data_IF_205273921946
#
_entry.id   IF_205273921946
#
_cell.length_a   1.000
_cell.length_b   1.000
_cell.length_c   1.000
_cell.angle_alpha   90.00
_cell.angle_beta   90.00
_cell.angle_gamma   90.00
#
_symmetry.space_group_name_H-M   'P 1'
#
loop_
_entity.id
_entity.type
_entity.pdbx_description
1 polymer ?
#
# COMPACT_ATOMS: atom_id res chain seq x y z
N UNK A 1 48.55 10.30 42.16
CA UNK A 1 48.46 10.73 40.84
C UNK A 1 47.99 9.97 39.42
N UNK A 2 46.87 9.93 39.21
CA UNK A 2 46.67 8.94 38.18
C UNK A 2 46.74 9.88 36.52
N UNK A 3 47.76 9.75 36.02
CA UNK A 3 47.81 10.80 34.94
C UNK A 3 46.52 10.78 34.25
N UNK A 4 45.27 11.34 33.60
CA UNK A 4 44.52 11.62 32.26
C UNK A 4 45.20 11.88 30.61
N UNK A 5 45.59 10.61 30.49
CA UNK A 5 46.29 11.06 29.26
C UNK A 5 45.52 11.57 27.88
N UNK A 6 45.15 12.60 27.71
CA UNK A 6 44.30 13.36 26.58
C UNK A 6 45.50 12.97 25.29
N UNK A 7 45.26 12.07 25.03
CA UNK A 7 45.86 12.00 23.49
C UNK A 7 44.76 12.59 22.23
N UNK A 8 45.20 14.29 21.91
CA UNK A 8 44.33 14.43 20.69
C UNK A 8 44.64 13.33 19.62
N UNK A 9 43.82 12.88 18.94
CA UNK A 9 43.76 12.28 17.98
C UNK A 9 44.34 12.91 16.78
N UNK A 10 45.50 13.18 16.44
CA UNK A 10 46.14 13.74 14.26
C UNK A 10 45.04 12.74 13.98
N UNK A 11 45.00 14.25 12.71
CA UNK A 11 44.06 13.46 11.07
C UNK A 11 44.94 12.37 10.44
N UNK A 12 44.78 11.18 10.29
CA UNK A 12 45.57 10.06 10.10
C UNK A 12 45.80 10.11 8.57
N UNK A 13 47.32 10.01 8.12
CA UNK A 13 47.50 9.83 6.49
C UNK A 13 46.83 9.09 5.53
N UNK A 14 46.13 7.91 6.16
CA UNK A 14 45.34 6.52 5.35
C UNK A 14 44.01 7.35 5.37
N UNK A 15 43.61 7.30 4.15
CA UNK A 15 41.59 7.74 4.45
C UNK A 15 41.19 6.32 4.56
N UNK A 16 41.66 6.05 4.11
CA UNK A 16 40.30 4.33 4.55
C UNK A 16 41.40 3.48 5.43
N UNK A 17 40.97 4.10 6.74
CA UNK A 17 41.70 3.18 8.09
C UNK A 17 41.08 3.26 8.82
N UNK A 18 40.89 1.87 10.14
CA UNK A 18 40.36 2.03 11.39
C UNK A 18 40.73 3.39 12.32
N UNK A 19 42.14 3.25 12.27
CA UNK A 19 42.15 4.93 12.74
C UNK A 19 41.47 6.10 12.43
N UNK A 20 41.34 6.41 11.27
CA UNK A 20 40.90 7.49 10.81
C UNK A 20 39.16 6.95 11.11
N UNK A 21 38.62 6.04 10.64
CA UNK A 21 37.44 6.06 11.60
C UNK A 21 37.27 6.48 13.05
N UNK A 22 38.45 6.15 13.83
CA UNK A 22 38.19 6.21 15.34
C UNK A 22 38.92 7.95 15.29
N UNK A 23 39.26 8.69 14.66
CA UNK A 23 40.03 9.92 14.42
C UNK A 23 38.35 10.68 14.45
N UNK A 24 37.54 10.27 12.75
CA UNK A 24 36.25 10.50 12.86
C UNK A 24 35.30 10.78 13.62
N UNK A 25 35.28 9.86 14.70
CA UNK A 25 34.41 9.27 16.04
C UNK A 25 34.51 10.25 16.92
N UNK A 26 36.12 10.54 17.03
CA UNK A 26 36.19 11.85 18.03
C UNK A 26 35.81 13.21 17.78
N UNK A 27 36.02 13.70 16.33
CA UNK A 27 35.38 14.51 16.04
C UNK A 27 33.98 14.57 15.76
N UNK A 28 32.82 13.74 16.08
CA UNK A 28 31.82 13.82 16.39
C UNK A 28 31.72 13.50 17.68
N UNK A 29 32.25 13.01 18.54
CA UNK A 29 32.41 13.11 20.10
C UNK A 29 32.43 14.84 20.51
N UNK A 30 33.27 15.70 19.51
CA UNK A 30 33.55 17.02 19.91
C UNK A 30 32.34 18.38 19.52
N UNK A 31 31.39 17.94 18.39
CA UNK A 31 30.93 17.93 17.96
C UNK A 31 29.10 17.87 17.58
N UNK A 32 28.81 17.43 18.90
CA UNK A 32 27.09 16.96 19.08
C UNK A 32 25.90 18.02 19.23
N UNK A 33 26.38 19.56 19.01
CA UNK A 33 25.65 20.08 18.93
C UNK A 33 25.60 21.12 17.40
N UNK A 34 25.17 20.84 16.32
CA UNK A 34 25.48 20.97 14.95
C UNK A 34 25.24 23.21 14.79
N UNK A 35 26.09 23.79 14.47
CA UNK A 35 26.52 24.69 14.37
C UNK A 35 27.07 25.51 13.22
N UNK A 36 26.58 26.94 12.44
CA UNK A 36 27.25 27.48 11.73
C UNK A 36 28.85 27.16 11.36
N UNK A 37 29.28 27.07 12.55
CA UNK A 37 30.92 26.97 12.47
C UNK A 37 30.84 25.27 12.39
N UNK A 38 30.51 24.89 12.47
CA UNK A 38 31.15 22.94 12.52
C UNK A 38 30.35 21.97 11.74
N UNK A 39 29.38 22.82 10.85
CA UNK A 39 28.83 22.28 9.64
C UNK A 39 29.44 21.66 8.62
N UNK A 40 30.85 22.33 7.98
CA UNK A 40 30.92 21.64 6.96
C UNK A 40 32.22 20.74 7.51
N UNK A 41 32.60 20.43 8.85
CA UNK A 41 33.38 19.79 9.23
C UNK A 41 32.75 18.53 9.65
N UNK A 42 31.32 18.43 9.86
CA UNK A 42 30.73 17.62 10.02
C UNK A 42 29.76 16.97 8.91
N UNK A 43 29.33 17.20 8.30
CA UNK A 43 29.33 17.01 6.45
C UNK A 43 30.52 16.36 5.68
N UNK A 44 32.07 16.79 5.88
CA UNK A 44 32.98 16.05 5.69
C UNK A 44 33.32 14.50 6.25
N UNK A 45 32.85 14.33 7.44
CA UNK A 45 33.39 13.88 8.72
C UNK A 45 32.01 12.57 8.15
N UNK A 46 31.04 12.63 8.00
CA UNK A 46 29.83 12.18 7.52
C UNK A 46 29.94 11.37 5.95
N UNK A 47 30.26 12.21 5.20
CA UNK A 47 30.64 11.56 3.88
C UNK A 47 31.99 10.66 3.99
N UNK A 48 33.15 10.91 4.80
CA UNK A 48 34.42 9.90 4.98
C UNK A 48 33.57 8.59 5.89
N UNK A 49 32.80 9.15 6.64
CA UNK A 49 32.66 7.59 7.69
C UNK A 49 32.11 6.51 6.60
N UNK A 50 30.93 7.01 5.38
CA UNK A 50 30.30 6.31 4.51
C UNK A 50 31.48 5.67 3.68
N UNK A 51 32.23 6.26 3.06
CA UNK A 51 33.49 5.71 2.51
C UNK A 51 34.33 5.01 2.78
N UNK A 52 34.65 4.88 3.99
CA UNK A 52 35.69 3.72 4.97
C UNK A 52 34.84 2.79 5.53
N UNK A 53 33.29 2.78 5.93
CA UNK A 53 32.77 1.63 5.93
C UNK A 53 32.07 0.58 4.65
N UNK A 54 32.42 1.34 3.54
CA UNK A 54 32.23 0.59 2.42
C UNK A 54 33.50 -0.51 1.95
N UNK A 55 34.71 0.63 2.28
CA UNK A 55 35.71 -0.01 2.22
C UNK A 55 36.30 -1.27 3.17
N UNK A 56 35.93 -1.05 4.15
CA UNK A 56 35.80 -2.01 5.56
C UNK A 56 35.07 -3.22 5.30
N UNK A 57 33.87 -3.13 5.23
CA UNK A 57 33.27 -4.14 4.65
C UNK A 57 33.29 -5.17 3.64
N UNK A 58 34.53 -4.84 2.87
CA UNK A 58 34.82 -5.89 1.51
C UNK A 58 36.44 -5.83 2.20
N UNK A 59 36.97 -5.13 3.04
CA UNK A 59 38.99 -5.53 3.45
C UNK A 59 38.82 -5.52 4.44
N UNK A 60 38.63 -5.01 5.68
CA UNK A 60 39.05 -5.10 7.55
C UNK A 60 37.62 -5.04 8.14
N UNK A 61 36.71 -6.41 8.75
CA UNK A 61 35.76 -6.44 9.43
C UNK A 61 35.72 -5.28 10.37
N UNK A 62 37.33 -5.75 11.02
CA UNK A 62 37.73 -4.56 12.30
C UNK A 62 37.29 -2.83 12.05
N UNK A 63 37.07 -2.34 11.02
CA UNK A 63 36.40 -1.34 11.29
C UNK A 63 34.68 -1.16 11.18
N UNK A 64 33.91 -2.14 10.50
CA UNK A 64 32.36 -2.16 10.83
C UNK A 64 32.04 -2.70 12.42
N UNK A 65 32.93 -3.65 12.98
CA UNK A 65 32.96 -3.92 14.60
C UNK A 65 33.35 -2.43 15.38
N UNK A 66 33.80 -1.41 15.02
CA UNK A 66 34.05 -0.36 15.58
C UNK A 66 32.78 0.64 15.47
N UNK A 67 32.35 0.73 14.17
CA UNK A 67 31.23 1.31 14.00
C UNK A 67 30.06 0.46 14.86
N UNK A 68 30.03 -0.04 14.98
CA UNK A 68 28.92 -1.12 15.61
C UNK A 68 29.18 -0.76 17.11
N UNK A 69 30.87 -1.09 17.91
CA UNK A 69 30.36 -1.39 18.88
C UNK A 69 30.61 0.31 19.60
N UNK A 70 31.02 1.36 18.74
CA UNK A 70 30.75 2.72 19.11
C UNK A 70 29.44 3.30 18.66
N UNK A 71 28.08 2.44 18.54
CA UNK A 71 26.79 3.22 17.58
C UNK A 71 27.39 4.53 17.28
N UNK A 72 28.33 4.34 16.27
CA UNK A 72 28.21 5.55 15.40
C UNK A 72 26.81 6.14 14.96
N UNK A 73 26.00 5.10 14.52
CA UNK A 73 25.02 5.85 13.59
C UNK A 73 23.62 6.71 14.91
N UNK A 74 23.72 6.37 15.73
CA UNK A 74 23.42 7.09 16.61
C UNK A 74 23.55 8.92 16.65
N UNK A 75 24.70 8.71 16.22
CA UNK A 75 25.21 10.12 16.31
C UNK A 75 24.61 10.78 14.59
N UNK A 76 24.30 10.12 13.98
CA UNK A 76 23.57 10.26 12.90
C UNK A 76 21.79 10.83 12.91
N UNK A 77 21.59 10.02 13.90
CA UNK A 77 19.94 10.05 14.45
C UNK A 77 19.92 11.45 15.31
N UNK A 78 21.07 11.64 15.82
CA UNK A 78 20.96 12.75 17.54
C UNK A 78 21.21 14.18 16.33
N UNK A 79 22.13 13.99 15.15
CA UNK A 79 22.16 15.38 14.03
C UNK A 79 20.46 15.80 13.39
N UNK A 80 19.80 14.56 13.05
CA UNK A 80 18.60 14.42 12.53
C UNK A 80 17.85 15.31 12.81
N UNK A 81 17.61 14.63 14.58
CA UNK A 81 16.43 15.23 15.67
C UNK A 81 16.95 17.15 16.15
N UNK A 82 18.35 17.13 15.56
CA UNK A 82 18.28 19.15 15.39
C UNK A 82 17.44 19.65 14.42
N UNK A 83 17.27 20.81 14.81
CA UNK A 83 17.33 21.96 13.98
C UNK A 83 18.54 21.56 12.62
N UNK A 84 18.41 21.02 12.03
CA UNK A 84 19.52 21.26 10.81
C UNK A 84 19.55 22.30 9.89
N UNK A 85 20.38 22.56 9.80
CA UNK A 85 20.62 22.92 8.23
C UNK A 85 20.44 21.87 7.22
N UNK A 86 19.58 22.59 5.87
CA UNK A 86 19.57 21.31 5.03
C UNK A 86 20.79 20.97 4.59
N UNK A 87 21.57 21.57 4.47
CA UNK A 87 23.04 20.62 4.01
C UNK A 87 23.64 19.25 4.91
N UNK A 88 23.17 19.34 6.13
CA UNK A 88 23.84 18.34 7.37
C UNK A 88 22.82 17.09 6.56
N UNK A 89 21.30 17.63 6.59
CA UNK A 89 20.29 16.79 6.33
C UNK A 89 20.81 15.94 5.33
N UNK A 90 20.80 16.61 4.23
CA UNK A 90 21.00 15.84 3.08
C UNK A 90 22.07 15.16 2.67
N UNK A 91 23.25 15.63 3.52
CA UNK A 91 23.93 14.78 3.96
C UNK A 91 24.41 13.36 4.30
N UNK A 92 23.46 13.98 5.65
CA UNK A 92 23.05 12.54 6.44
C UNK A 92 22.08 11.16 5.31
N UNK A 93 21.29 11.66 4.95
CA UNK A 93 20.32 10.78 4.09
C UNK A 93 21.50 10.30 3.06
N UNK A 94 22.14 11.22 2.60
CA UNK A 94 23.38 10.49 0.89
C UNK A 94 23.96 9.54 1.73
N UNK A 95 24.78 9.70 3.17
CA UNK A 95 25.44 9.04 3.50
C UNK A 95 24.48 7.44 3.90
N UNK A 96 23.79 7.56 4.48
CA UNK A 96 22.65 6.81 4.70
C UNK A 96 22.35 5.68 3.49
N UNK A 97 22.08 6.21 2.42
CA UNK A 97 21.53 5.97 1.41
C UNK A 97 23.07 4.87 0.23
N UNK A 98 23.90 5.63 0.39
CA UNK A 98 25.36 4.73 0.18
C UNK A 98 25.49 3.62 0.85
N UNK A 99 25.58 3.79 2.35
CA UNK A 99 26.14 3.03 3.41
C UNK A 99 24.90 1.59 3.26
N UNK A 100 23.47 1.90 3.16
CA UNK A 100 22.63 1.01 2.67
C UNK A 100 22.23 0.02 1.49
N UNK A 101 22.81 0.94 0.34
CA UNK A 101 23.04 0.45 -1.47
C UNK A 101 24.08 -0.35 -1.34
N UNK A 102 25.33 -0.15 -0.43
CA UNK A 102 26.58 -0.89 -0.18
C UNK A 102 27.14 -1.86 -0.43
N UNK A 103 26.79 -2.07 1.29
CA UNK A 103 27.19 -2.97 2.43
C UNK A 103 26.72 -4.18 2.08
N UNK A 104 27.13 -5.21 1.92
CA UNK A 104 27.17 -6.90 1.24
C UNK A 104 27.22 -7.76 2.24
N UNK A 105 27.82 -7.23 3.74
CA UNK A 105 27.88 -8.21 4.50
C UNK A 105 26.43 -8.07 5.67
N UNK A 106 26.34 -9.80 5.74
CA UNK A 106 25.14 -10.21 5.94
C UNK A 106 24.91 -9.44 7.41
N UNK A 107 26.16 -10.42 8.46
CA UNK A 107 25.98 -9.64 9.88
C UNK A 107 25.63 -8.05 10.15
N UNK A 108 26.80 -7.13 8.82
CA UNK A 108 26.18 -5.93 9.20
C UNK A 108 24.99 -5.21 9.15
N UNK A 109 24.28 -5.75 7.96
CA UNK A 109 23.08 -5.25 7.61
C UNK A 109 22.03 -5.55 8.46
N UNK A 110 21.95 -7.18 9.16
CA UNK A 110 21.48 -7.40 10.57
C UNK A 110 21.37 -6.41 11.73
N UNK A 111 22.98 -6.36 11.78
CA UNK A 111 23.30 -5.15 13.25
C UNK A 111 22.48 -3.42 12.81
N UNK A 112 22.83 -3.20 11.61
CA UNK A 112 22.29 -1.91 11.26
C UNK A 112 20.55 -2.11 11.51
N UNK A 113 20.52 -2.80 11.11
CA UNK A 113 18.34 -3.17 10.76
C UNK A 113 18.06 -3.39 11.91
N UNK A 114 18.82 -4.41 13.45
CA UNK A 114 18.43 -4.80 14.22
C UNK A 114 18.06 -3.12 15.29
N UNK A 115 18.73 -2.31 15.60
CA UNK A 115 19.21 -1.37 16.20
C UNK A 115 17.75 -0.08 16.73
N UNK A 116 16.83 -0.25 16.05
CA UNK A 116 15.35 0.21 15.51
C UNK A 116 15.97 1.59 15.39
N UNK A 117 17.24 2.17 14.63
CA UNK A 117 17.31 3.43 14.59
C UNK A 117 17.15 3.80 12.73
N UNK A 118 17.32 2.84 12.36
CA UNK A 118 16.37 2.64 10.90
C UNK A 118 14.83 2.68 10.77
N UNK A 119 14.36 2.53 11.43
CA UNK A 119 13.15 3.00 12.36
C UNK A 119 12.76 4.47 12.26
N UNK A 120 13.58 4.71 13.07
CA UNK A 120 13.46 6.58 14.04
C UNK A 120 13.63 7.05 12.40
N UNK A 121 14.42 6.77 11.67
CA UNK A 121 15.34 7.59 10.24
C UNK A 121 13.72 7.41 9.15
N UNK A 122 12.95 6.28 9.35
CA UNK A 122 11.85 6.33 8.39
C UNK A 122 10.85 6.97 9.03
N UNK A 123 10.76 7.23 10.34
CA UNK A 123 9.59 7.66 10.99
C UNK A 123 9.95 9.18 11.38
N UNK A 124 10.83 10.11 10.56
CA UNK A 124 11.60 10.79 10.99
C UNK A 124 10.62 12.15 10.30
N UNK A 125 10.20 13.12 10.78
CA UNK A 125 9.96 14.05 10.21
C UNK A 125 10.24 15.03 9.15
N UNK A 126 11.12 15.09 8.26
CA UNK A 126 11.23 15.77 7.59
C UNK A 126 10.74 16.90 6.77
N UNK A 127 11.27 18.11 6.28
CA UNK A 127 10.86 19.08 5.34
C UNK A 127 10.24 19.07 4.20
N UNK A 128 9.97 18.17 3.72
CA UNK A 128 9.17 17.94 2.20
C UNK A 128 8.79 18.80 1.08
N UNK A 129 9.45 20.00 2.11
CA UNK A 129 8.87 20.90 0.76
C UNK A 129 10.22 21.29 0.51
N UNK A 130 10.92 20.93 0.65
CA UNK A 130 12.80 20.40 -0.35
C UNK A 130 12.41 19.00 -1.07
N UNK A 131 12.42 19.47 -2.26
CA UNK A 131 12.52 18.28 -3.18
C UNK A 131 13.37 17.18 -3.16
N UNK A 132 14.90 18.10 -2.81
CA UNK A 132 16.17 17.81 -2.33
C UNK A 132 16.00 16.14 -1.66
N UNK A 133 15.41 17.06 -0.34
CA UNK A 133 15.03 16.21 0.71
C UNK A 133 14.68 14.98 0.43
N UNK A 134 13.32 14.85 0.23
CA UNK A 134 12.05 14.28 -0.65
C UNK A 134 12.61 12.91 -1.69
N UNK A 135 13.41 13.36 -2.27
CA UNK A 135 14.37 12.69 -3.15
C UNK A 135 15.34 11.46 -2.56
N UNK A 136 16.40 12.23 -1.74
CA UNK A 136 16.62 11.27 -0.72
C UNK A 136 15.97 10.58 -0.25
N UNK A 137 15.21 10.66 0.90
CA UNK A 137 14.37 9.76 1.74
C UNK A 137 13.38 9.17 0.69
N UNK A 138 13.07 9.48 0.01
CA UNK A 138 12.30 8.13 -0.62
C UNK A 138 12.89 7.26 -1.43
N UNK A 139 14.64 7.67 -1.85
CA UNK A 139 15.61 7.10 -2.34
C UNK A 139 15.90 6.14 -1.19
N UNK A 140 15.57 6.26 0.62
CA UNK A 140 16.28 5.67 1.53
C UNK A 140 15.27 4.58 1.62
N UNK A 141 14.21 4.82 2.10
CA UNK A 141 13.01 3.77 1.51
C UNK A 141 12.63 3.04 0.50
N UNK A 142 13.16 3.17 -0.51
CA UNK A 142 13.84 2.46 -1.69
C UNK A 142 14.60 1.39 -1.02
N UNK A 143 15.95 1.79 -0.80
CA UNK A 143 17.02 0.95 -0.65
C UNK A 143 16.51 0.05 0.76
N UNK A 144 16.06 0.69 1.57
CA UNK A 144 15.41 -0.50 2.83
C UNK A 144 14.78 -1.37 1.99
N UNK A 145 13.41 -1.31 0.91
CA UNK A 145 12.62 -2.03 0.94
C UNK A 145 13.29 -3.01 -0.13
N UNK A 146 14.66 -3.26 -0.70
CA UNK A 146 15.34 -4.14 -1.31
C UNK A 146 16.14 -5.09 -0.51
N UNK A 147 16.58 -4.53 0.58
CA UNK A 147 17.19 -5.49 2.04
C UNK A 147 15.49 -6.14 1.97
N UNK A 148 14.26 -5.92 1.81
CA UNK A 148 13.48 -7.05 2.72
C UNK A 148 13.34 -8.00 1.74
N UNK A 149 13.01 -9.17 3.06
CA UNK A 149 13.38 -10.84 2.71
C UNK A 149 12.97 -11.40 4.18
N UNK A 150 12.43 -12.53 4.04
CA UNK A 150 11.75 -13.28 4.69
C UNK A 150 12.94 -13.63 6.30
N UNK A 151 13.84 -13.05 6.64
CA UNK A 151 14.78 -13.24 7.42
C UNK A 151 14.85 -11.40 8.01
N UNK A 152 14.48 -10.56 7.22
CA UNK A 152 14.59 -9.19 7.31
C UNK A 152 13.87 -8.46 7.98
N UNK A 153 12.45 -8.94 7.02
CA UNK A 153 11.16 -8.12 7.52
C UNK A 153 10.74 -7.78 8.78
N UNK A 154 11.06 -9.13 9.80
CA UNK A 154 10.66 -8.46 11.03
C UNK A 154 11.48 -7.42 12.07
N UNK A 155 12.48 -6.53 10.91
CA UNK A 155 13.00 -5.20 12.19
C UNK A 155 12.63 -4.07 11.18
N UNK A 156 11.15 -4.45 10.25
CA UNK A 156 10.53 -3.29 9.89
C UNK A 156 9.04 -3.39 10.10
N UNK A 157 8.48 -4.74 10.65
CA UNK A 157 7.42 -4.99 10.57
C UNK A 157 7.45 -5.71 12.30
N UNK A 158 6.69 -5.30 13.01
CA UNK A 158 7.17 -5.24 14.57
C UNK A 158 5.13 -5.57 15.32
N UNK A 159 4.80 -7.00 14.83
CA UNK A 159 3.79 -7.76 14.86
C UNK A 159 2.80 -7.26 16.80
N UNK A 160 3.50 -7.38 17.38
CA UNK A 160 2.51 -7.11 18.70
C UNK A 160 2.18 -5.92 18.58
N UNK A 161 2.70 -5.15 18.02
CA UNK A 161 2.13 -3.39 17.48
C UNK A 161 0.91 -3.26 16.67
N UNK A 162 1.54 -4.10 15.47
CA UNK A 162 0.79 -4.09 13.99
C UNK A 162 1.67 -2.68 13.47
N UNK A 163 2.70 -2.55 13.68
CA UNK A 163 3.75 -1.54 13.12
C UNK A 163 4.75 -1.92 12.21
N UNK A 164 4.16 -1.39 10.78
CA UNK A 164 4.71 -1.67 9.31
C UNK A 164 5.70 -0.41 9.11
N UNK A 165 6.57 0.27 9.59
CA UNK A 165 6.72 1.90 9.62
C UNK A 165 7.18 2.22 8.22
N UNK A 166 8.23 1.29 7.64
CA UNK A 166 8.70 1.00 5.61
C UNK A 166 7.38 0.63 5.14
N UNK A 167 6.71 0.08 5.12
CA UNK A 167 5.58 0.22 4.06
C UNK A 167 4.76 1.38 4.33
N UNK A 168 3.80 1.85 5.71
CA UNK A 168 2.66 2.69 6.01
C UNK A 168 3.84 4.44 5.81
N UNK A 169 4.95 5.24 5.91
CA UNK A 169 5.67 5.75 5.47
C UNK A 169 5.60 5.91 4.33
N UNK A 170 6.10 4.75 3.23
CA UNK A 170 6.06 5.29 1.46
C UNK A 170 4.89 5.42 1.15
N UNK A 171 3.42 4.55 1.13
CA UNK A 171 2.10 4.56 0.97
C UNK A 171 1.52 6.19 1.28
N UNK A 172 1.71 6.70 2.07
CA UNK A 172 1.58 8.39 2.39
C UNK A 172 1.76 8.75 1.24
N UNK A 173 2.90 8.71 0.14
CA UNK A 173 3.04 9.54 -0.76
C UNK A 173 2.83 8.99 -2.30
N UNK A 174 1.86 8.06 -1.92
CA UNK A 174 1.54 7.02 -3.50
C UNK A 174 1.29 8.25 -4.90
N UNK A 175 0.59 9.48 -4.36
CA UNK A 175 0.14 10.71 -4.82
C UNK A 175 0.80 11.79 -4.68
N UNK A 176 2.37 11.55 -4.75
CA UNK A 176 3.08 12.52 -5.02
C UNK A 176 2.78 13.29 -6.19
N UNK A 177 3.34 14.86 -6.81
CA UNK A 177 3.20 15.43 -7.92
C UNK A 177 3.92 14.80 -8.60
N UNK A 178 5.19 14.77 -8.09
CA UNK A 178 6.66 14.61 -8.88
C UNK A 178 6.83 12.92 -9.43
N UNK A 179 6.79 12.23 -10.64
CA UNK A 179 6.31 10.97 -10.73
C UNK A 179 7.74 10.13 -10.86
N UNK A 180 8.91 10.41 -10.38
CA UNK A 180 9.93 9.56 -9.97
C UNK A 180 9.28 8.94 -8.50
N UNK A 181 8.81 9.73 -7.79
CA UNK A 181 8.58 9.91 -5.88
C UNK A 181 7.31 8.69 -6.43
N UNK A 182 6.48 8.41 -6.96
CA UNK A 182 5.41 7.41 -7.11
C UNK A 182 5.88 6.25 -8.01
N UNK A 183 6.59 6.34 -8.44
CA UNK A 183 7.33 4.88 -9.29
C UNK A 183 8.45 4.58 -8.12
N UNK A 184 9.07 4.93 -7.18
CA UNK A 184 9.64 5.04 -6.14
C UNK A 184 8.39 3.80 -5.16
N UNK A 185 7.29 4.21 -4.23
CA UNK A 185 6.64 4.16 -3.65
C UNK A 185 5.73 2.72 -4.37
N UNK A 186 5.54 2.65 -5.70
CA UNK A 186 5.44 1.48 -6.49
C UNK A 186 6.41 0.29 -6.02
N UNK A 187 7.51 0.61 -6.49
CA UNK A 187 8.65 -0.05 -5.90
C UNK A 187 9.15 -0.54 -5.06
N UNK A 188 8.29 0.19 -3.97
CA UNK A 188 8.98 -0.61 -2.25
C UNK A 188 7.29 -1.28 -1.70
N UNK A 189 5.94 -0.64 -2.28
CA UNK A 189 5.17 -1.96 -2.06
C UNK A 189 5.19 -2.88 -2.89
N UNK A 190 5.60 -2.88 -4.47
CA UNK A 190 5.59 -4.56 -4.51
C UNK A 190 6.83 -5.15 -3.59
N UNK A 191 8.04 -4.67 -3.81
CA UNK A 191 8.95 -5.20 -2.79
C UNK A 191 8.47 -5.32 -1.32
N UNK A 192 7.38 -4.80 -0.96
CA UNK A 192 7.01 -5.37 0.56
C UNK A 192 6.02 -6.61 0.24
N UNK A 193 5.10 -6.46 -0.40
CA UNK A 193 4.39 -7.33 -0.58
C UNK A 193 4.49 -9.23 -1.01
N UNK A 194 6.06 -8.74 -2.21
CA UNK A 194 6.66 -9.97 -2.42
C UNK A 194 7.19 -10.82 -1.62
N UNK A 195 7.25 -10.28 -0.10
CA UNK A 195 7.53 -10.81 0.79
C UNK A 195 6.85 -11.69 1.65
N UNK A 196 7.22 -13.31 1.50
CA UNK A 196 6.26 -14.01 1.97
C UNK A 196 6.05 -14.22 3.56
N UNK A 197 5.99 -13.05 3.69
CA UNK A 197 5.98 -13.08 5.78
C UNK A 197 4.40 -12.88 5.47
N UNK A 198 3.29 -14.00 6.63
CA UNK A 198 2.68 -14.18 6.65
C UNK A 198 2.17 -13.17 7.64
N UNK A 199 2.42 -12.79 8.70
CA UNK A 199 1.91 -11.85 9.66
C UNK A 199 1.63 -10.07 9.09
N UNK A 200 2.94 -9.79 8.22
CA UNK A 200 3.15 -8.50 7.70
C UNK A 200 1.67 -8.63 6.59
N UNK A 201 1.84 -9.90 5.56
CA UNK A 201 0.84 -9.80 4.79
C UNK A 201 -0.61 -9.57 5.33
N UNK A 202 -1.04 -10.12 5.92
CA UNK A 202 -2.16 -10.11 7.47
C UNK A 202 -2.30 -8.46 7.68
N UNK A 203 -1.09 -8.18 8.38
CA UNK A 203 -1.33 -6.82 8.55
C UNK A 203 -1.86 -5.87 7.06
N UNK A 204 -1.04 -5.74 5.93
CA UNK A 204 -1.49 -5.30 4.89
C UNK A 204 -3.23 -5.02 4.25
N UNK A 205 -3.81 -6.73 4.02
CA UNK A 205 -4.31 -6.74 3.77
C UNK A 205 -5.65 -6.38 4.53
N UNK A 206 -5.39 -6.28 5.98
CA UNK A 206 -6.74 -6.30 6.86
C UNK A 206 -6.61 -4.62 7.07
N UNK A 207 -5.13 -3.93 7.27
CA UNK A 207 -5.64 -2.34 8.01
C UNK A 207 -5.07 -1.46 6.38
N UNK A 208 -4.61 -1.89 5.57
CA UNK A 208 -4.14 -0.75 4.42
C UNK A 208 -4.75 -1.05 2.98
N UNK A 209 -5.14 -2.22 2.43
CA UNK A 209 -5.22 -2.81 1.25
C UNK A 209 -6.25 -2.18 0.60
N UNK A 210 -7.78 -1.80 1.75
CA UNK A 210 -8.61 -0.84 1.01
C UNK A 210 -8.69 0.38 1.04
N UNK A 211 -7.88 0.71 2.14
CA UNK A 211 -7.82 2.45 2.41
C UNK A 211 -6.88 2.96 1.32
N UNK A 212 -5.64 1.77 0.82
CA UNK A 212 -4.59 2.33 -0.01
C UNK A 212 -5.21 1.78 -1.52
N UNK A 213 -6.22 1.31 -1.99
CA UNK A 213 -6.48 0.58 -3.50
C UNK A 213 -7.62 1.39 -3.22
N UNK A 214 -8.24 2.12 -2.34
CA UNK A 214 -9.24 2.95 -2.77
C UNK A 214 -9.27 4.48 -3.32
N UNK A 215 -7.62 4.71 -2.72
CA UNK A 215 -6.88 6.21 -3.39
C UNK A 215 -6.19 5.47 -4.56
N UNK A 216 -5.91 4.34 -5.19
CA UNK A 216 -5.16 4.26 -6.50
C UNK A 216 -5.78 4.23 -7.18
N UNK A 217 -6.85 3.52 -6.95
CA UNK A 217 -8.52 3.71 -7.88
C UNK A 217 -8.94 4.94 -8.28
N UNK A 218 -9.10 5.83 -7.22
CA UNK A 218 -9.70 6.88 -7.18
C UNK A 218 -8.54 7.72 -8.39
N UNK A 219 -7.60 7.95 -7.91
CA UNK A 219 -6.22 8.67 -8.98
C UNK A 219 -6.39 8.33 -10.40
N UNK A 220 -6.50 6.49 -10.17
CA UNK A 220 -6.69 6.36 -11.87
C UNK A 220 -7.59 6.94 -12.56
N UNK A 221 -8.87 7.06 -12.25
CA UNK A 221 -10.05 7.29 -12.94
C UNK A 221 -9.81 9.33 -12.78
N UNK A 222 -9.46 9.27 -12.06
CA UNK A 222 -8.69 11.05 -12.37
C UNK A 222 -7.85 11.32 -13.16
N UNK A 223 -7.00 10.35 -13.79
CA UNK A 223 -6.20 10.33 -15.16
C UNK A 223 -6.83 10.45 -16.29
N UNK A 224 -7.62 9.44 -15.92
CA UNK A 224 -8.89 9.17 -17.12
C UNK A 224 -9.50 10.12 -17.90
N UNK A 225 -10.21 11.08 -16.34
CA UNK A 225 -11.40 11.93 -16.92
C UNK A 225 -10.37 13.22 -17.33
N UNK A 226 -9.19 13.99 -17.18
CA UNK A 226 -8.17 14.39 -17.04
C UNK A 226 -7.66 14.50 -18.77
N UNK A 227 -7.85 12.89 -19.54
CA UNK A 227 -7.22 12.78 -20.26
C UNK A 227 -8.52 12.59 -21.06
N UNK A 228 -9.96 12.46 -21.12
CA UNK A 228 -10.93 13.18 -21.62
C UNK A 228 -11.15 14.85 -22.05
N UNK A 229 -10.79 15.25 -20.52
CA UNK A 229 -11.08 16.62 -20.63
C UNK A 229 -10.31 17.97 -21.63
N UNK A 230 -8.78 16.75 -22.02
CA UNK A 230 -7.69 17.85 -22.60
C UNK A 230 -8.08 18.15 -23.99
N UNK A 231 -7.85 19.47 -24.27
CA UNK A 231 -7.50 19.93 -25.93
C UNK A 231 -5.93 20.29 -26.28
N UNK A 232 -4.85 19.94 -25.44
CA UNK A 232 -3.77 19.92 -25.93
C UNK A 232 -2.72 18.48 -25.93
N UNK A 233 -2.15 18.70 -26.90
CA UNK A 233 -1.79 17.52 -27.26
C UNK A 233 -0.08 16.83 -26.57
N UNK A 234 0.31 17.65 -25.63
CA UNK A 234 1.89 17.70 -25.07
C UNK A 234 1.22 16.97 -23.78
N UNK A 235 0.27 17.46 -23.05
CA UNK A 235 -0.43 17.40 -21.76
C UNK A 235 -1.09 15.67 -22.14
N UNK A 236 -1.60 15.50 -23.05
CA UNK A 236 -2.57 14.07 -23.42
C UNK A 236 -1.44 12.72 -23.59
N UNK A 237 0.01 13.34 -24.17
CA UNK A 237 1.06 11.70 -24.25
C UNK A 237 1.27 11.88 -22.67
N UNK A 238 1.79 13.21 -21.84
CA UNK A 238 1.91 12.54 -20.64
C UNK A 238 1.25 11.40 -20.17
N UNK A 239 -0.24 11.93 -19.51
CA UNK A 239 -1.19 11.28 -19.03
C UNK A 239 -1.11 9.98 -19.66
N UNK A 240 -1.17 9.80 -21.09
CA UNK A 240 -1.38 8.68 -21.07
C UNK A 240 -0.56 7.48 -20.98
N UNK A 241 1.12 8.07 -20.74
CA UNK A 241 1.73 7.32 -20.48
C UNK A 241 1.51 6.63 -18.99
N UNK A 242 1.21 8.26 -17.90
CA UNK A 242 0.81 7.50 -16.63
C UNK A 242 -0.13 6.96 -16.67
N UNK A 243 -1.40 7.00 -17.69
CA UNK A 243 -2.41 5.49 -17.51
C UNK A 243 -1.71 4.85 -17.65
N UNK A 244 -1.04 4.39 -18.69
CA UNK A 244 -0.34 2.87 -18.92
C UNK A 244 0.50 2.49 -17.74
N UNK A 245 1.17 3.44 -17.12
CA UNK A 245 1.88 2.77 -15.83
C UNK A 245 1.29 2.67 -14.64
N UNK A 246 0.23 2.88 -14.40
CA UNK A 246 -0.87 2.56 -13.51
C UNK A 246 -1.04 1.32 -13.72
N UNK A 247 -1.82 0.82 -15.16
CA UNK A 247 -2.45 -0.14 -15.36
C UNK A 247 -1.19 -1.64 -15.24
N UNK A 248 0.05 -1.13 -15.75
CA UNK A 248 1.21 -1.93 -15.41
C UNK A 248 1.30 -2.43 -13.98
N UNK A 249 1.44 -1.13 -13.03
CA UNK A 249 1.38 -1.40 -12.12
C UNK A 249 0.29 -2.27 -11.49
N UNK A 250 -1.29 -2.13 -11.27
CA UNK A 250 -2.16 -2.92 -11.17
C UNK A 250 -1.88 -4.30 -11.54
N UNK A 251 -1.32 -4.69 -13.00
CA UNK A 251 -1.00 -6.06 -13.06
C UNK A 251 0.52 -7.04 -12.54
N UNK A 252 1.06 -5.83 -12.07
CA UNK A 252 2.19 -6.26 -11.73
C UNK A 252 1.53 -6.28 -10.07
N UNK A 253 0.66 -5.69 -9.42
CA UNK A 253 0.23 -6.17 -7.93
C UNK A 253 -1.14 -7.42 -8.21
N UNK A 254 -1.34 -7.51 -9.02
CA UNK A 254 -2.49 -8.81 -9.27
C UNK A 254 -1.22 -9.94 -9.30
N UNK A 255 -0.37 -9.77 -10.50
CA UNK A 255 0.78 -10.87 -10.68
C UNK A 255 1.38 -11.26 -9.48
N UNK A 256 1.40 -10.98 -8.10
CA UNK A 256 2.13 -11.06 -6.86
C UNK A 256 1.23 -12.90 -6.53
N UNK A 257 -0.21 -12.78 -7.13
CA UNK A 257 -1.03 -13.91 -6.39
C UNK A 257 -1.42 -14.23 -5.14
N UNK A 258 -1.33 -12.77 -4.66
CA UNK A 258 -1.59 -12.86 -3.60
C UNK A 258 -3.52 -12.42 -3.42
N UNK A 259 -4.04 -13.83 -2.89
CA UNK A 259 -5.54 -13.73 -3.01
C UNK A 259 -6.14 -12.91 -2.82
N UNK A 260 -5.64 -12.75 -1.11
CA UNK A 260 -6.48 -11.44 -0.68
C UNK A 260 -6.32 -9.86 -1.21
N UNK A 261 -4.92 -9.23 -1.68
CA UNK A 261 -4.74 -8.32 -1.93
C UNK A 261 -5.52 -8.38 -3.28
N UNK A 262 -5.64 -9.26 -3.87
CA UNK A 262 -6.11 -9.17 -5.52
C UNK A 262 -7.49 -9.45 -5.68
N UNK A 263 -8.31 -9.58 -4.67
CA UNK A 263 -9.69 -9.79 -4.31
C UNK A 263 -9.85 -8.27 -3.84
N UNK A 264 -8.96 -7.70 -3.07
CA UNK A 264 -9.86 -6.14 -2.50
C UNK A 264 -9.36 -5.63 -3.66
N UNK A 265 -8.10 -5.65 -4.33
CA UNK A 265 -7.50 -4.47 -5.60
C UNK A 265 -8.98 -5.06 -6.76
N UNK A 266 -9.57 -6.31 -7.72
CA UNK A 266 -10.36 -6.30 -8.07
C UNK A 266 -11.74 -5.80 -8.03
N UNK A 267 -12.08 -5.80 -6.43
CA UNK A 267 -13.48 -5.09 -5.88
C UNK A 267 -13.02 -3.84 -6.00
N UNK A 268 -12.36 -3.31 -5.63
CA UNK A 268 -11.98 -2.09 -5.96
C UNK A 268 -12.10 -1.15 -7.30
N UNK A 269 -11.37 -1.92 -7.91
CA UNK A 269 -11.67 -1.93 -9.72
C UNK A 269 -12.81 -2.02 -10.32
N UNK A 270 -13.67 -2.76 -10.26
CA UNK A 270 -14.86 -3.35 -10.33
C UNK A 270 -15.74 -1.94 -10.07
N UNK A 271 -16.01 -2.06 -8.49
CA UNK A 271 -17.28 -0.83 -8.10
C UNK A 271 -16.57 0.29 -8.12
N UNK A 272 -15.82 0.95 -8.14
CA UNK A 272 -15.06 2.15 -8.02
C UNK A 272 -14.86 2.97 -9.19
N UNK A 273 -14.42 2.07 -10.37
CA UNK A 273 -13.64 2.57 -11.55
C UNK A 273 -14.53 1.75 -12.69
N UNK A 274 -14.41 0.76 -13.19
CA UNK A 274 -15.19 0.05 -14.11
C UNK A 274 -16.54 0.11 -14.50
N UNK A 275 -17.22 -0.44 -13.37
CA UNK A 275 -18.48 0.00 -13.36
C UNK A 275 -19.19 1.25 -13.59
N UNK A 276 -18.18 1.98 -12.63
CA UNK A 276 -19.13 3.57 -12.45
C UNK A 276 -18.80 4.33 -13.36
N UNK A 277 -17.68 4.23 -13.86
CA UNK A 277 -16.55 5.43 -15.28
C UNK A 277 -16.97 4.74 -16.04
N UNK A 278 -16.57 3.33 -16.76
CA UNK A 278 -16.21 3.13 -18.09
C UNK A 278 -17.56 2.32 -18.51
N UNK A 279 -18.43 1.51 -17.90
CA UNK A 279 -19.44 0.91 -18.05
C UNK A 279 -20.97 1.65 -17.97
N UNK A 280 -21.03 3.07 -17.62
CA UNK A 280 -22.23 3.96 -17.23
C UNK A 280 -21.53 4.97 -17.84
N UNK A 281 -20.27 4.99 -18.84
CA UNK A 281 -20.30 5.81 -19.76
C UNK A 281 -20.27 5.77 -21.27
N UNK A 282 -20.41 3.81 -21.55
CA UNK A 282 -20.58 3.38 -22.45
C UNK A 282 -22.50 3.24 -22.77
N UNK A 283 -23.23 3.17 -21.86
CA UNK A 283 -24.77 3.39 -21.11
C UNK A 283 -25.21 4.30 -21.31
N UNK A 284 -26.20 4.74 -22.83
CA UNK A 284 -26.33 5.92 -23.63
C UNK A 284 -27.72 6.26 -22.46
N UNK A 285 -28.30 5.18 -21.79
CA UNK A 285 -29.57 4.93 -20.89
C UNK A 285 -29.06 5.65 -19.23
N UNK A 286 -27.72 5.62 -19.12
CA UNK A 286 -27.47 6.29 -17.86
C UNK A 286 -27.87 8.02 -17.35
N UNK A 287 -28.51 8.10 -16.44
CA UNK A 287 -28.61 9.42 -16.26
C UNK A 287 -27.21 10.14 -15.46
N UNK A 288 -26.64 11.30 -16.12
CA UNK A 288 -25.78 11.63 -15.20
C UNK A 288 -25.68 12.46 -14.04
N UNK A 289 -26.84 12.81 -13.62
CA UNK A 289 -27.15 12.92 -12.21
C UNK A 289 -28.32 12.01 -11.28
N UNK A 290 -27.75 11.30 -10.46
CA UNK A 290 -28.28 10.49 -9.45
C UNK A 290 -29.29 11.26 -8.47
N UNK A 291 -29.84 11.75 -8.39
CA UNK A 291 -30.52 12.15 -6.83
C UNK A 291 -30.45 10.84 -5.79
N UNK A 292 -29.83 11.54 -4.73
CA UNK A 292 -29.89 10.61 -3.64
C UNK A 292 -30.37 11.45 -2.47
N UNK A 293 -30.38 10.75 -1.47
CA UNK A 293 -31.51 11.56 -0.30
C UNK A 293 -30.75 12.62 0.35
N UNK A 294 -28.80 12.87 -0.13
CA UNK A 294 -28.14 13.74 0.24
C UNK A 294 -27.41 15.03 -0.37
N UNK A 295 -28.75 15.17 -2.44
CA UNK A 295 -28.23 15.54 -3.27
C UNK A 295 -28.29 14.89 -4.18
N UNK A 296 -28.18 15.90 -5.21
CA UNK A 296 -28.04 15.57 -7.14
C UNK A 296 -26.07 14.96 -6.91
N UNK A 297 -25.69 13.95 -7.28
CA UNK A 297 -24.18 13.63 -7.53
C UNK A 297 -24.49 13.29 -8.89
N UNK A 298 -23.59 14.36 -9.12
CA UNK A 298 -23.04 14.63 -10.84
C UNK A 298 -21.94 13.44 -11.09
N UNK A 299 -22.34 12.22 -11.85
CA UNK A 299 -21.46 11.08 -12.06
C UNK A 299 -20.87 11.31 -12.88
N UNK A 300 -19.37 11.15 -13.39
CA UNK A 300 -18.67 11.64 -14.49
C UNK A 300 -18.97 10.70 -15.37
N UNK A 301 -19.04 11.72 -16.81
CA UNK A 301 -19.33 10.58 -17.95
C UNK A 301 -17.97 10.98 -18.72
N UNK A 302 -17.37 9.87 -19.08
CA UNK A 302 -16.01 9.85 -20.42
C UNK A 302 -16.76 9.91 -21.95
N UNK A 303 -16.18 10.51 -22.99
CA UNK A 303 -16.67 10.59 -24.03
C UNK A 303 -16.50 8.75 -24.08
N UNK A 304 -17.28 8.64 -25.48
CA UNK A 304 -17.11 7.23 -25.84
C UNK A 304 -15.68 6.88 -26.37
N UNK A 305 -15.15 8.00 -27.06
CA UNK A 305 -13.51 7.32 -27.90
C UNK A 305 -12.52 7.31 -26.79
N UNK A 306 -12.71 7.69 -25.72
CA UNK A 306 -12.10 8.12 -24.34
C UNK A 306 -12.04 6.33 -23.45
N UNK A 307 -13.65 6.23 -23.45
CA UNK A 307 -14.35 5.12 -22.82
C UNK A 307 -13.52 3.30 -23.43
N UNK A 308 -13.61 3.96 -24.87
CA UNK A 308 -13.27 2.70 -25.59
C UNK A 308 -11.92 2.50 -25.46
N UNK A 309 -10.70 3.75 -25.97
CA UNK A 309 -9.51 3.78 -25.75
C UNK A 309 -8.66 3.20 -24.43
N UNK A 310 -9.34 3.32 -23.32
CA UNK A 310 -8.81 3.26 -21.85
C UNK A 310 -9.51 1.61 -21.98
N UNK A 311 -10.71 1.81 -22.29
CA UNK A 311 -11.14 -0.54 -21.94
C UNK A 311 -10.20 -0.81 -22.81
N UNK A 312 -9.89 -0.47 -24.14
CA UNK A 312 -8.53 -1.48 -25.02
C UNK A 312 -7.57 -1.76 -24.38
N UNK A 313 -7.31 -1.04 -23.55
CA UNK A 313 -5.63 -0.75 -22.78
C UNK A 313 -6.01 -1.54 -21.91
N UNK A 314 -6.99 -1.60 -20.99
CA UNK A 314 -7.27 -2.35 -19.90
C UNK A 314 -7.25 -3.86 -20.63
N UNK A 315 -7.49 -4.08 -21.18
CA UNK A 315 -7.84 -5.99 -21.95
C UNK A 315 -6.45 -6.05 -22.41
N UNK A 316 -5.45 -5.53 -23.00
CA UNK A 316 -4.09 -5.51 -23.45
C UNK A 316 -3.13 -5.55 -22.12
N UNK A 317 -3.28 -4.70 -21.14
CA UNK A 317 -2.33 -4.92 -20.17
C UNK A 317 -2.44 -5.62 -18.71
N UNK A 318 -4.01 -6.00 -18.62
CA UNK A 318 -4.43 -6.23 -17.09
C UNK A 318 -4.83 -7.64 -17.80
N UNK A 319 -3.68 -8.85 -16.79
CA UNK A 319 -3.73 -10.94 -16.82
C UNK A 319 -4.79 -11.44 -16.35
N UNK A 320 -5.30 -10.75 -15.32
CA UNK A 320 -5.89 -11.39 -14.37
C UNK A 320 -7.47 -11.97 -15.03
N UNK A 321 -8.03 -12.82 -15.46
CA UNK A 321 -8.89 -13.76 -15.95
C UNK A 321 -10.31 -13.16 -15.24
N UNK A 322 -10.47 -13.04 -14.07
CA UNK A 322 -11.76 -12.63 -13.28
C UNK A 322 -12.16 -11.45 -13.45
N UNK A 323 -10.84 -10.67 -13.50
CA UNK A 323 -11.76 -9.21 -13.93
C UNK A 323 -12.08 -8.83 -15.15
N UNK A 324 -11.05 -9.28 -16.27
CA UNK A 324 -11.77 -9.73 -18.00
C UNK A 324 -12.80 -10.06 -17.72
N UNK A 325 -13.16 -11.58 -17.74
CA UNK A 325 -14.64 -12.06 -17.66
C UNK A 325 -15.68 -11.27 -16.70
N UNK A 326 -15.52 -10.53 -15.59
CA UNK A 326 -16.60 -9.63 -15.05
C UNK A 326 -16.76 -8.38 -16.00
N UNK A 327 -15.80 -7.76 -16.52
CA UNK A 327 -15.91 -6.47 -17.30
C UNK A 327 -16.53 -6.76 -18.58
N UNK A 328 -16.18 -8.17 -19.40
CA UNK A 328 -16.88 -8.68 -20.39
C UNK A 328 -18.35 -8.74 -20.52
N UNK A 329 -18.72 -9.42 -19.51
CA UNK A 329 -20.16 -9.94 -18.96
C UNK A 329 -20.89 -8.12 -19.01
N UNK A 330 -20.48 -7.62 -18.43
CA UNK A 330 -20.73 -6.19 -17.73
C UNK A 330 -20.83 -5.12 -19.05
N UNK A 331 -19.77 -5.33 -19.90
CA UNK A 331 -19.65 -4.63 -21.61
C UNK A 331 -20.68 -5.23 -22.30
N UNK A 332 -21.19 -6.85 -22.46
CA UNK A 332 -22.28 -7.70 -23.37
C UNK A 332 -23.65 -7.26 -22.59
N UNK A 333 -23.89 -7.16 -21.23
CA UNK A 333 -25.06 -7.44 -20.49
C UNK A 333 -25.72 -5.99 -21.05
N UNK A 334 -24.97 -5.27 -20.67
CA UNK A 334 -25.40 -3.38 -20.88
C UNK A 334 -26.30 -2.96 -20.42
N UNK A 335 -26.81 -3.11 -19.16
CA UNK A 335 -28.12 -2.87 -18.16
C UNK A 335 -27.53 -3.39 -17.04
N UNK A 336 -26.90 -2.36 -16.02
CA UNK A 336 -26.58 -3.03 -14.43
C UNK A 336 -27.28 -2.40 -13.59
N UNK A 337 -29.07 -1.99 -14.34
CA UNK A 337 -30.00 -1.21 -13.57
C UNK A 337 -31.07 -2.04 -14.16
N UNK A 338 -31.03 -3.31 -14.71
CA UNK A 338 -32.27 -4.09 -14.30
C UNK A 338 -32.22 -4.72 -13.11
N UNK A 339 -32.98 -4.43 -12.02
CA UNK A 339 -33.64 -5.14 -11.03
C UNK A 339 -34.36 -6.42 -11.40
N UNK A 340 -34.64 -6.94 -12.66
CA UNK A 340 -35.41 -7.92 -13.17
C UNK A 340 -34.27 -8.91 -14.24
N UNK A 341 -33.15 -8.52 -13.65
CA UNK A 341 -32.31 -9.75 -14.09
C UNK A 341 -31.11 -10.20 -12.98
N UNK A 342 -31.05 -9.49 -11.93
CA UNK A 342 -31.32 -9.92 -10.76
C UNK A 342 -32.77 -11.14 -11.07
N UNK A 343 -32.70 -12.39 -11.54
CA UNK A 343 -33.54 -13.16 -11.15
C UNK A 343 -33.60 -13.09 -9.79
N UNK A 344 -35.34 -13.03 -9.43
CA UNK A 344 -35.55 -13.36 -8.18
C UNK A 344 -35.27 -14.88 -7.92
N UNK A 345 -33.96 -14.89 -7.52
CA UNK A 345 -33.42 -16.03 -7.01
C UNK A 345 -34.52 -15.96 -5.60
N UNK A 346 -35.39 -17.10 -5.70
CA UNK A 346 -35.74 -17.73 -4.58
C UNK A 346 -34.90 -18.34 -3.92
N UNK A 347 -33.83 -18.26 -3.27
CA UNK A 347 -32.41 -18.26 -2.26
C UNK A 347 -33.11 -17.61 -1.52
N UNK A 348 -33.47 -18.37 -0.22
CA UNK A 348 -33.98 -17.41 0.56
C UNK A 348 -32.57 -17.18 1.34
N UNK A 349 -32.53 -15.68 1.31
CA UNK A 349 -31.55 -15.07 2.14
C UNK A 349 -32.93 -14.92 3.54
N UNK A 350 -32.61 -15.92 4.29
CA UNK A 350 -32.55 -15.96 5.64
C UNK A 350 -31.89 -15.07 5.82
N UNK A 351 -32.67 -13.98 6.82
CA UNK A 351 -31.85 -13.08 7.57
C UNK A 351 -30.58 -13.78 8.54
N UNK A 352 -29.60 -13.94 8.17
CA UNK A 352 -28.58 -14.18 9.34
C UNK A 352 -28.46 -12.65 10.30
N UNK A 353 -29.62 -12.43 10.81
CA UNK A 353 -29.28 -12.34 12.46
C UNK A 353 -29.20 -14.19 12.87
N UNK A 354 -27.40 -14.02 13.12
CA UNK A 354 -26.98 -15.31 14.10
C UNK A 354 -28.28 -15.64 15.34
N UNK A 355 -29.14 -16.65 14.70
CA UNK A 355 -29.08 -17.50 15.60
C UNK A 355 -29.71 -19.01 15.17
N UNK A 356 -29.12 -20.05 15.84
CA UNK A 356 -29.41 -21.45 15.94
C UNK A 356 -30.99 -22.47 15.75
N UNK A 357 -31.66 -22.71 14.54
CA UNK A 357 -31.83 -24.22 14.82
C UNK A 357 -33.32 -24.48 13.75
N UNK A 358 -33.09 -25.67 13.05
CA UNK A 358 -34.10 -25.97 12.53
C UNK A 358 -34.77 -27.12 13.66
N UNK A 359 -35.74 -27.58 12.86
CA UNK A 359 -37.05 -27.53 11.88
C UNK A 359 -38.31 -27.77 12.13
N UNK A 360 -39.30 -27.42 10.94
CA UNK A 360 -39.83 -28.51 10.22
C UNK A 360 -41.05 -27.53 8.86
N UNK A 361 -41.22 -28.75 8.25
CA UNK A 361 -41.48 -28.38 6.65
C UNK A 361 -43.28 -27.69 6.79
N UNK A 362 -43.52 -26.66 5.97
CA UNK A 362 -45.06 -27.26 4.74
C UNK A 362 -45.46 -25.89 4.37
N UNK A 363 -45.94 -25.88 2.95
CA UNK A 363 -46.06 -25.09 1.52
C UNK A 363 -46.86 -24.19 1.92
N UNK A 364 -47.18 -22.98 1.22
CA UNK A 364 -48.29 -22.69 0.56
C UNK A 364 -47.69 -21.39 -0.25
N UNK A 365 -48.45 -21.38 -1.70
CA UNK A 365 -48.35 -20.19 -2.46
C UNK A 365 -48.95 -18.72 -1.86
N UNK A 366 -48.69 -17.63 -2.13
CA UNK A 366 -49.57 -16.33 -2.12
C UNK A 366 -49.01 -15.38 -3.45
N UNK A 367 -49.76 -14.85 -3.59
CA UNK A 367 -49.31 -13.80 -4.97
C UNK A 367 -48.65 -12.31 -4.64
N UNK A 368 -47.93 -11.88 -5.42
CA UNK A 368 -46.97 -10.95 -5.30
C UNK A 368 -48.29 -9.67 -5.53
N UNK A 369 -48.60 -9.06 -4.57
CA UNK A 369 -48.98 -7.58 -4.62
C UNK A 369 -48.49 -6.43 -3.86
N UNK A 370 -47.55 -5.31 -4.79
CA UNK A 370 -46.93 -4.05 -4.52
C UNK A 370 -47.33 -3.53 -3.44
N UNK A 371 -46.47 -3.49 -2.34
CA UNK A 371 -46.04 -2.25 -1.73
C UNK A 371 -44.88 -2.42 -1.15
N UNK A 372 -44.42 -1.01 -1.90
CA UNK A 372 -42.57 -0.37 -1.05
C UNK A 372 -43.43 0.21 0.29
N UNK A 373 -43.07 -0.12 1.18
CA UNK A 373 -43.06 0.63 2.52
C UNK A 373 -41.62 0.80 3.33
N UNK A 374 -40.91 1.61 2.68
CA UNK A 374 -39.89 2.19 3.33
C UNK A 374 -39.78 2.34 4.82
N UNK A 375 -39.46 1.41 5.86
CA UNK A 375 -39.13 1.50 6.73
C UNK A 375 -37.77 2.60 6.96
N UNK A 376 -38.48 3.34 7.56
CA UNK A 376 -37.28 4.71 8.05
C UNK A 376 -36.73 3.36 9.35
N UNK A 377 -35.22 3.30 9.05
CA UNK A 377 -34.23 2.82 10.27
C UNK A 377 -33.60 4.22 10.65
N UNK A 378 -33.60 4.76 11.55
CA UNK A 378 -32.72 5.82 12.24
C UNK A 378 -31.46 5.49 11.44
N UNK A 379 -30.55 7.29 11.73
CA UNK A 379 -29.53 8.06 11.29
C UNK A 379 -29.14 7.49 12.59
N UNK A 380 -28.96 5.86 13.21
CA UNK A 380 -27.83 5.86 14.49
C UNK A 380 -26.03 6.01 13.78
N UNK A 381 -25.45 7.45 13.63
CA UNK A 381 -24.48 7.55 13.72
C UNK A 381 -23.27 6.02 14.25
N UNK A 382 -23.49 5.25 13.58
CA UNK A 382 -22.79 3.81 13.61
C UNK A 382 -21.30 4.06 14.20
N UNK A 383 -20.94 4.18 15.92
CA UNK A 383 -19.98 4.98 16.98
C UNK A 383 -19.33 3.28 16.37
N UNK A 384 -19.40 2.38 14.78
CA UNK A 384 -17.91 1.65 14.56
C UNK A 384 -16.45 2.01 14.53
N UNK A 385 -15.56 1.53 15.11
CA UNK A 385 -14.57 1.87 15.21
C UNK A 385 -13.73 1.63 13.59
N UNK A 386 -12.99 2.73 13.13
CA UNK A 386 -12.70 2.82 11.73
C UNK A 386 -12.38 1.30 11.35
N UNK A 387 -11.40 0.86 12.03
CA UNK A 387 -11.01 -0.77 11.69
C UNK A 387 -11.90 -2.07 11.53
N UNK A 388 -13.06 -1.23 12.35
CA UNK A 388 -14.34 -2.59 12.00
C UNK A 388 -14.81 -2.27 10.23
N UNK A 389 -15.08 -0.97 9.97
CA UNK A 389 -15.78 -0.78 8.67
C UNK A 389 -14.88 -0.86 7.70
N UNK A 390 -13.40 -1.00 7.78
CA UNK A 390 -12.40 -1.50 6.99
C UNK A 390 -12.47 -3.41 6.80
N UNK A 391 -12.46 -3.71 7.79
CA UNK A 391 -12.63 -4.92 8.19
C UNK A 391 -14.25 -5.53 7.33
N UNK A 392 -15.36 -5.01 7.85
CA UNK A 392 -16.34 -5.35 7.14
C UNK A 392 -16.33 -5.43 5.60
N UNK A 393 -15.91 -4.44 5.20
CA UNK A 393 -15.50 -3.71 3.41
C UNK A 393 -14.86 -5.04 3.00
N UNK A 394 -13.60 -5.43 3.80
CA UNK A 394 -12.98 -6.42 3.01
C UNK A 394 -13.58 -7.72 2.84
N UNK A 395 -14.48 -8.15 3.81
CA UNK A 395 -15.02 -9.48 3.91
C UNK A 395 -15.67 -9.31 2.93
N UNK A 396 -16.87 -8.04 2.73
CA UNK A 396 -17.65 -7.99 1.42
C UNK A 396 -17.01 -8.08 -0.07
N UNK A 397 -16.30 -7.64 0.08
CA UNK A 397 -15.30 -7.74 -1.23
C UNK A 397 -14.72 -9.23 -1.57
N UNK A 398 -14.57 -9.92 -0.67
CA UNK A 398 -13.82 -11.02 -0.71
C UNK A 398 -15.32 -12.45 -0.98
N UNK A 399 -15.92 -12.03 -0.28
CA UNK A 399 -17.52 -12.69 -0.40
C UNK A 399 -17.90 -12.73 -1.87
N UNK A 400 -18.10 -11.32 -2.48
CA UNK A 400 -18.87 -11.39 -3.45
C UNK A 400 -18.03 -11.41 -4.69
N UNK A 401 -16.35 -11.23 -4.77
CA UNK A 401 -15.97 -12.08 -6.19
C UNK A 401 -15.08 -13.36 -5.60
N UNK A 402 -15.25 -13.91 -4.22
CA UNK A 402 -15.36 -15.83 -4.36
C UNK A 402 -16.47 -16.07 -4.95
N UNK A 403 -18.01 -15.50 -4.69
CA UNK A 403 -19.07 -16.25 -5.64
C UNK A 403 -19.23 -16.10 -7.18
N UNK A 404 -18.53 -14.90 -6.88
CA UNK A 404 -18.53 -14.88 -8.56
C UNK A 404 -17.84 -15.72 -9.46
N UNK A 405 -16.71 -16.02 -8.68
CA UNK A 405 -15.69 -17.11 -9.56
C UNK A 405 -16.26 -18.62 -9.80
N UNK A 406 -17.03 -18.76 -8.69
CA UNK A 406 -17.91 -19.89 -8.25
C UNK A 406 -18.80 -19.96 -9.29
N UNK A 407 -19.52 -19.07 -9.82
CA UNK A 407 -20.83 -18.92 -10.68
C UNK A 407 -19.94 -19.49 -12.20
N UNK A 408 -21.48 -20.02 -13.02
CA UNK A 408 -21.16 -20.21 -14.39
C UNK A 408 -21.02 -19.11 -14.82
N UNK A 409 -19.96 -19.38 -15.91
CA UNK A 409 -20.85 -17.83 -17.40
C UNK A 409 -21.67 -17.37 -17.58
N UNK A 410 -21.85 -16.27 -17.58
CA UNK A 410 -23.25 -16.00 -17.89
C UNK A 410 -23.43 -14.99 -16.60
N UNK A 411 -23.19 -16.03 -15.11
CA UNK A 411 -24.00 -15.35 -14.23
C UNK A 411 -23.01 -14.29 -13.34
N UNK A 412 -21.74 -14.84 -13.64
CA UNK A 412 -20.42 -14.26 -12.60
C UNK A 412 -21.17 -13.17 -12.49
N UNK A 413 -21.05 -11.79 -13.32
CA UNK A 413 -21.50 -9.96 -12.84
C UNK A 413 -22.99 -10.31 -11.90
N UNK A 414 -24.10 -10.93 -12.18
CA UNK A 414 -25.31 -10.61 -11.31
C UNK A 414 -24.81 -11.25 -9.78
N UNK A 415 -24.30 -12.73 -9.89
CA UNK A 415 -23.67 -12.85 -8.53
C UNK A 415 -22.65 -12.13 -7.52
N UNK A 416 -21.59 -11.04 -8.44
CA UNK A 416 -20.81 -10.66 -8.27
C UNK A 416 -22.20 -9.03 -7.85
N UNK A 417 -22.83 -8.55 -8.19
CA UNK A 417 -23.80 -7.42 -7.71
C UNK A 417 -24.63 -7.92 -6.76
N UNK A 418 -25.36 -8.61 -6.85
CA UNK A 418 -25.93 -9.54 -5.63
C UNK A 418 -25.48 -8.80 -4.31
N UNK A 419 -24.13 -9.50 -4.13
CA UNK A 419 -23.40 -9.31 -3.02
C UNK A 419 -22.51 -8.20 -2.65
N UNK A 420 -22.47 -7.68 -3.60
CA UNK A 420 -22.07 -6.10 -4.26
C UNK A 420 -23.26 -5.36 -3.02
N UNK A 421 -23.81 -5.12 -3.52
CA UNK A 421 -25.69 -4.82 -2.82
C UNK A 421 -25.81 -4.75 -1.77
N UNK A 422 -25.66 -5.68 -1.04
CA UNK A 422 -25.84 -5.41 0.35
C UNK A 422 -24.64 -5.02 1.14
N UNK A 423 -23.38 -4.42 0.81
CA UNK A 423 -22.80 -3.07 1.24
C UNK A 423 -23.55 -1.95 0.89
N UNK A 424 -23.37 -1.27 2.32
CA UNK A 424 -24.58 0.13 1.93
C UNK A 424 -23.95 1.04 1.01
N UNK A 425 -22.67 0.83 0.32
CA UNK A 425 -22.13 1.43 -0.52
C UNK A 425 -22.95 1.88 -2.02
N UNK A 426 -23.46 2.49 -2.62
CA UNK A 426 -23.87 2.88 -4.03
C UNK A 426 -22.74 3.06 -5.01
N UNK A 427 -22.69 1.99 -6.20
CA UNK A 427 -21.76 2.36 -7.43
C UNK A 427 -21.27 3.24 -7.65
N UNK A 428 -20.46 4.02 -7.38
CA UNK A 428 -20.42 5.23 -7.84
C UNK A 428 -18.42 5.78 -7.72
N UNK A 429 -18.39 6.84 -8.65
CA UNK A 429 -16.84 7.06 -8.89
C UNK A 429 -16.86 8.08 -8.02
N UNK A 430 -16.50 8.13 -6.44
CA UNK A 430 -16.18 9.24 -6.09
C UNK A 430 -14.68 9.28 -5.02
N UNK A 431 -14.38 10.53 -4.71
CA UNK A 431 -13.26 10.33 -3.76
C UNK A 431 -13.37 9.83 -2.57
N UNK A 432 -12.60 8.86 -1.59
CA UNK A 432 -12.33 8.44 -0.59
C UNK A 432 -13.18 9.02 0.01
N UNK A 433 -13.78 8.51 1.34
CA UNK A 433 -14.40 9.52 2.24
C UNK A 433 -13.39 10.54 2.89
N UNK A 434 -12.53 9.85 3.40
CA UNK A 434 -11.12 10.40 4.20
C UNK A 434 -9.75 10.25 3.27
N UNK A 435 -8.60 10.95 3.85
CA UNK A 435 -8.01 10.99 3.56
C UNK A 435 -6.89 9.80 3.54
N UNK A 436 -5.98 9.57 3.06
CA UNK A 436 -5.27 7.97 2.61
C UNK A 436 -4.37 8.09 4.20
N UNK A 437 -3.80 9.63 4.71
CA UNK A 437 -3.30 9.28 5.94
C UNK A 437 -4.18 9.46 7.20
N UNK A 438 -5.21 10.09 7.02
CA UNK A 438 -6.59 10.17 7.95
C UNK A 438 -6.94 8.46 8.23
N UNK A 439 -7.22 8.06 7.15
CA UNK A 439 -7.52 6.53 7.34
C UNK A 439 -5.94 5.44 7.75
N UNK A 440 -5.40 5.66 7.31
CA UNK A 440 -4.24 4.67 8.02
C UNK A 440 -4.10 4.97 9.31
N UNK A 441 -4.43 6.09 10.16
CA UNK A 441 -3.90 6.49 11.21
C UNK A 441 -5.15 6.28 12.49
N UNK A 442 -6.27 6.07 12.03
CA UNK A 442 -7.35 5.48 12.36
C UNK A 442 -7.65 4.44 12.46
N UNK A 443 -7.11 3.35 11.01
CA UNK A 443 -7.15 2.07 11.01
C UNK A 443 -6.39 1.51 12.08
N UNK A 444 -5.60 2.12 13.49
CA UNK A 444 -5.09 1.14 13.95
C UNK A 444 -6.10 0.77 14.84
N UNK A 445 -5.89 -1.07 15.19
CA UNK A 445 -6.99 -1.29 16.12
C UNK A 445 -7.17 -2.92 15.96
N UNK A 446 -7.30 -3.14 14.52
CA UNK A 446 -7.38 -4.77 14.33
C UNK A 446 -6.66 -5.89 14.95
N UNK A 447 -7.68 -6.76 16.14
CA UNK A 447 -7.03 -7.72 16.95
C UNK A 447 -6.95 -8.70 16.74
N UNK A 448 -6.01 -9.75 16.75
CA UNK A 448 -6.70 -10.97 16.85
C UNK A 448 -7.58 -11.80 17.05
N UNK A 449 -8.20 -11.27 18.04
CA UNK A 449 -9.96 -11.19 18.69
C UNK A 449 -11.28 -10.62 17.53
N UNK A 450 -10.64 -9.26 16.94
CA UNK A 450 -11.23 -9.12 16.20
C UNK A 450 -11.45 -9.33 14.65
N UNK A 451 -10.28 -10.30 14.26
CA UNK A 451 -10.53 -11.27 13.52
C UNK A 451 -11.20 -12.12 13.07
N UNK A 452 -10.93 -13.38 14.52
CA UNK A 452 -11.05 -14.12 14.62
C UNK A 452 -13.12 -13.79 14.40
N UNK A 453 -13.93 -12.58 15.14
CA UNK A 453 -14.62 -12.36 14.99
C UNK A 453 -15.60 -12.23 14.07
N UNK A 454 -14.71 -11.10 12.71
CA UNK A 454 -14.76 -10.86 11.82
C UNK A 454 -15.22 -11.84 10.41
N UNK A 455 -14.21 -13.08 10.71
CA UNK A 455 -13.87 -14.05 9.47
C UNK A 455 -14.36 -15.01 10.00
N UNK A 456 -15.71 -15.68 10.28
CA UNK A 456 -15.88 -16.90 10.63
C UNK A 456 -15.66 -17.95 9.95
N UNK A 457 -15.39 -19.37 10.41
CA UNK A 457 -14.47 -20.55 10.40
C UNK A 457 -14.70 -20.94 8.59
N UNK A 458 -16.30 -20.30 8.14
CA UNK A 458 -16.49 -21.17 6.93
C UNK A 458 -16.10 -19.82 5.71
N UNK A 459 -15.63 -18.84 5.96
CA UNK A 459 -15.11 -18.04 5.29
C UNK A 459 -13.28 -18.35 5.40
N UNK A 460 -12.91 -19.38 4.56
CA UNK A 460 -11.64 -19.51 4.28
C UNK A 460 -10.40 -18.52 4.77
N UNK A 461 -9.84 -18.28 5.47
CA UNK A 461 -8.73 -17.29 5.84
C UNK A 461 -8.03 -17.29 4.31
N UNK A 462 -7.90 -16.13 3.46
CA UNK A 462 -7.30 -16.04 2.16
C UNK A 462 -5.89 -16.61 2.53
N UNK A 463 -5.49 -17.73 1.65
CA UNK A 463 -4.79 -18.40 1.97
C UNK A 463 -3.52 -17.42 1.46
N UNK A 464 -2.09 -16.79 2.32
CA UNK A 464 -1.62 -16.04 1.61
C UNK A 464 -0.27 -17.45 1.61
N UNK A 465 -0.66 -17.87 0.01
CA UNK A 465 -0.21 -18.41 -0.76
C UNK A 465 0.87 -19.46 0.04
N UNK A 466 0.31 -20.89 0.51
CA UNK A 466 1.71 -21.51 0.39
C UNK A 466 2.87 -21.78 -0.17
N UNK A 467 4.15 -22.18 0.68
CA UNK A 467 5.32 -22.57 -0.63
C UNK A 467 4.93 -23.51 -1.50
N UNK A 468 5.07 -23.53 -2.53
CA UNK A 468 5.35 -24.65 -3.70
C UNK A 468 6.61 -25.14 -3.17
N UNK A 469 6.96 -26.40 -2.49
CA UNK A 469 7.54 -26.89 -2.11
C UNK A 469 7.24 -28.26 -3.36
N UNK A 470 8.13 -27.84 -4.32
CA UNK A 470 7.71 -29.07 -5.22
C UNK A 470 8.79 -30.25 -4.67
N UNK A 471 8.16 -31.18 -4.47
CA UNK A 471 8.46 -32.58 -3.94
C UNK A 471 9.23 -32.66 -5.15
N UNK A 472 10.89 -33.14 -5.18
CA UNK A 472 11.43 -33.88 -5.82
C UNK A 472 11.22 -34.99 -5.63
N UNK A 473 10.16 -35.27 -6.67
CA UNK A 473 10.33 -37.30 -6.67
C UNK A 473 11.61 -37.22 -7.49
N UNK A 474 12.16 -38.07 -6.64
CA UNK A 474 13.41 -38.94 -7.67
C UNK A 474 12.85 -40.37 -7.77
N UNK A 475 12.57 -39.99 -9.30
CA UNK A 475 12.08 -41.73 -9.70
C UNK A 475 14.15 -42.04 -9.99
N UNK A 476 13.76 -43.79 -9.27
CA UNK A 476 15.00 -44.05 -9.35
C UNK A 476 15.03 -44.99 -10.96
#
# INVERSE_FOLDING_TARGET
MFGRGKSSLSKPKKVHSLENLKYLHSVLQKNRAVSEQNYGILVEALRLIAEILIWGDQNDSSVMDFFLEKNILEYFLQYMKQDLSRRICVQLLQTLNILFENITNQTAIYYLLSNNHTNAIITHRFDFTDEEVMAYYISFLKILSFRLNVNTISFFYIESRREFNLYVEAIKLFAHPEGMVRIAVRTITLNVHKVKDEAALEFIHHQTSLIYFSHLVWSIGNTILDIDCHKCQTKLKDLVAEHIDHLHYIDDLLSLGIEGLNEVLCDQLLRRLFIPLHIYSLLKQYKSDATTNLGTVRRPRLSYSVTVFTLIHMYLFLRDTRLICLLTEAILIGDLTLPGLIIPCNIPCSNSQIVFNDPTTQDCSVSFQRNLNYEETDDTACDDDPAMIIAKTLIAATVSLRASDQASPGQRLTTYLIHSVTSKNPLIFSQPSESLEHGLTQAKGVTPTLMSVLWPPNVAPLKLVEKNTETYVSLK
#
